data_IF_266243998506
#
_entry.id   IF_266243998506
#
_cell.length_a   1.000
_cell.length_b   1.000
_cell.length_c   1.000
_cell.angle_alpha   90.00
_cell.angle_beta   90.00
_cell.angle_gamma   90.00
#
_symmetry.space_group_name_H-M   'P 1'
#
loop_
_entity.id
_entity.type
_entity.pdbx_description
1 polymer ?
#
# COMPACT_ATOMS: atom_id res chain seq x y z
N UNK A 1 -12.56 10.79 -9.53
CA UNK A 1 -12.31 10.29 -10.92
C UNK A 1 -12.81 8.88 -10.40
N UNK A 2 -13.31 8.17 -11.22
CA UNK A 2 -14.46 7.06 -11.27
C UNK A 2 -13.06 6.31 -11.43
N UNK A 3 -12.35 5.29 -10.49
CA UNK A 3 -11.37 4.41 -10.53
C UNK A 3 -12.00 3.23 -11.60
N UNK A 4 -11.38 2.73 -12.51
CA UNK A 4 -11.68 1.94 -13.67
C UNK A 4 -11.41 0.34 -12.91
N UNK A 5 -12.42 -0.69 -12.56
CA UNK A 5 -12.46 -1.78 -12.05
C UNK A 5 -12.80 -2.65 -12.88
N UNK A 6 -12.40 -3.56 -13.05
CA UNK A 6 -12.75 -4.80 -13.76
C UNK A 6 -12.70 -6.62 -12.53
N UNK A 7 -13.57 -7.21 -12.96
CA UNK A 7 -13.47 -8.62 -12.42
C UNK A 7 -12.11 -9.53 -12.67
N UNK A 8 -11.43 -9.66 -12.03
CA UNK A 8 -10.34 -10.42 -12.07
C UNK A 8 -8.99 -10.93 -11.20
N UNK A 9 -8.56 -12.15 -10.76
CA UNK A 9 -7.59 -12.51 -9.66
C UNK A 9 -6.82 -11.08 -8.65
N UNK A 10 -7.04 -11.19 -8.15
CA UNK A 10 -6.18 -10.30 -6.92
C UNK A 10 -4.76 -10.84 -6.43
N UNK A 11 -4.06 -9.91 -7.05
CA UNK A 11 -2.30 -10.65 -6.65
C UNK A 11 -1.69 -10.10 -5.40
N UNK A 12 -3.28 -10.31 -4.31
CA UNK A 12 -2.75 -10.20 -3.20
C UNK A 12 -3.46 -11.11 -2.58
N UNK A 13 -4.65 -11.52 -2.71
CA UNK A 13 -5.07 -12.80 -2.07
C UNK A 13 -5.43 -13.55 -2.84
N UNK A 14 -5.14 -13.58 -4.14
CA UNK A 14 -5.41 -14.82 -5.07
C UNK A 14 -6.58 -15.18 -5.03
N UNK A 15 -8.08 -14.37 -5.33
CA UNK A 15 -9.39 -14.27 -5.11
C UNK A 15 -9.47 -13.63 -6.77
N UNK A 16 -10.94 -14.46 -7.33
CA UNK A 16 -11.37 -13.61 -8.64
C UNK A 16 -12.39 -12.97 -7.48
N UNK A 17 -12.15 -11.60 -7.43
CA UNK A 17 -13.08 -9.50 -6.91
C UNK A 17 -12.56 -8.62 -8.00
N UNK A 18 -13.64 -7.50 -7.87
CA UNK A 18 -13.45 -6.62 -8.51
C UNK A 18 -12.05 -6.10 -8.11
N UNK A 19 -11.17 -5.64 -9.05
CA UNK A 19 -9.61 -5.21 -8.84
C UNK A 19 -9.52 -3.97 -9.28
N UNK A 20 -8.21 -3.31 -8.94
CA UNK A 20 -7.98 -1.70 -10.04
C UNK A 20 -7.05 -2.02 -11.30
N UNK A 21 -6.18 -1.04 -11.59
CA UNK A 21 -5.27 -1.35 -12.84
C UNK A 21 -4.08 -2.08 -12.23
N UNK A 22 -3.72 -2.28 -11.16
CA UNK A 22 -2.48 -3.64 -10.33
C UNK A 22 -3.49 -4.31 -9.79
N UNK A 23 -3.63 -5.29 -10.89
CA UNK A 23 -4.69 -6.09 -9.92
C UNK A 23 -4.74 -6.73 -8.64
N UNK A 24 -5.36 -5.20 -7.68
CA UNK A 24 -5.28 -5.58 -6.58
C UNK A 24 -6.66 -5.55 -6.12
N UNK A 25 -7.88 -6.26 -5.47
CA UNK A 25 -8.96 -6.06 -4.40
C UNK A 25 -8.54 -4.43 -3.76
N UNK A 26 -9.38 -3.95 -3.36
CA UNK A 26 -9.88 -2.59 -2.47
C UNK A 26 -9.27 -3.18 -0.95
N UNK A 27 -8.86 -4.41 -0.47
CA UNK A 27 -8.76 -4.46 0.75
C UNK A 27 -7.30 -4.74 0.79
N UNK A 28 -6.03 -5.36 -0.38
CA UNK A 28 -5.31 -5.37 -0.78
C UNK A 28 -4.90 -4.20 -1.73
N UNK A 29 -5.21 -3.74 -2.17
CA UNK A 29 -4.84 -2.27 -2.69
C UNK A 29 -4.09 -1.15 -1.21
N UNK A 30 -4.98 -1.50 -0.24
CA UNK A 30 -5.02 -0.26 0.95
C UNK A 30 -3.87 -0.73 1.83
N UNK A 31 -4.06 -2.14 1.48
CA UNK A 31 -2.27 -2.77 2.31
C UNK A 31 -1.08 -2.51 1.36
N UNK A 32 -0.61 -2.53 0.09
CA UNK A 32 -0.16 -1.92 -0.47
C UNK A 32 0.56 -0.42 -0.32
N UNK A 33 -0.73 0.39 -0.43
CA UNK A 33 -0.92 1.96 -0.11
C UNK A 33 0.17 2.26 0.67
N UNK A 34 -0.48 1.49 2.20
CA UNK A 34 0.24 1.41 3.28
C UNK A 34 2.00 0.76 3.31
N UNK A 35 1.95 0.21 2.70
CA UNK A 35 3.69 -0.52 2.49
C UNK A 35 4.02 0.74 2.07
N UNK A 36 4.05 0.89 1.11
CA UNK A 36 4.20 2.35 -0.08
C UNK A 36 5.01 3.28 0.92
N UNK A 37 3.81 4.05 1.93
CA UNK A 37 4.39 5.09 2.51
C UNK A 37 5.37 4.54 4.16
N UNK A 38 4.93 3.17 4.59
CA UNK A 38 5.95 2.85 5.29
C UNK A 38 7.01 2.64 4.85
N UNK A 39 7.58 2.07 3.99
CA UNK A 39 9.11 2.17 2.65
C UNK A 39 9.74 3.61 2.53
N UNK A 40 8.71 4.49 2.29
CA UNK A 40 9.00 5.57 2.20
C UNK A 40 8.77 6.35 0.78
N UNK A 41 7.99 5.36 0.12
CA UNK A 41 8.06 5.47 -1.67
C UNK A 41 7.07 6.52 -1.90
N UNK A 42 6.88 7.55 -1.21
CA UNK A 42 5.48 8.29 -1.40
C UNK A 42 5.04 8.98 -2.71
N UNK A 43 6.12 8.49 -3.62
CA UNK A 43 6.04 9.31 -4.98
C UNK A 43 4.90 7.93 -5.68
N UNK A 44 4.84 6.80 -5.37
CA UNK A 44 4.33 5.93 -5.99
C UNK A 44 3.07 5.53 -4.94
N UNK A 45 2.28 6.34 -3.82
CA UNK A 45 1.41 5.91 -3.21
C UNK A 45 0.54 7.48 -3.19
N UNK A 46 -0.67 7.20 -3.45
CA UNK A 46 -1.85 8.01 -3.52
C UNK A 46 -2.35 8.49 -2.79
N UNK A 47 -1.94 7.71 -1.08
CA UNK A 47 -2.72 8.31 0.04
C UNK A 47 -1.34 9.42 -0.24
N UNK A 48 -0.35 9.61 -0.42
CA UNK A 48 0.34 10.97 -0.44
C UNK A 48 0.75 12.27 -0.95
N UNK A 49 -0.25 11.59 -2.29
CA UNK A 49 0.26 12.04 -3.53
C UNK A 49 0.00 13.74 -3.60
N UNK A 50 -1.48 14.37 -2.70
CA UNK A 50 -1.73 15.33 -2.03
C UNK A 50 -1.24 16.26 -1.59
N UNK A 51 -0.11 15.70 -0.90
CA UNK A 51 0.74 16.47 -0.21
C UNK A 51 2.11 16.12 -0.65
N UNK A 52 2.36 17.84 -0.71
CA UNK A 52 3.75 18.48 -1.44
C UNK A 52 4.81 18.85 -0.16
N UNK A 53 4.79 18.62 0.74
CA UNK A 53 5.79 18.60 1.90
C UNK A 53 6.76 16.76 2.18
N UNK A 54 7.56 17.09 2.48
CA UNK A 54 8.31 15.90 2.85
C UNK A 54 7.62 15.69 4.25
N UNK A 55 7.72 16.67 5.35
CA UNK A 55 7.36 16.72 6.37
C UNK A 55 5.91 15.96 7.17
N UNK A 56 4.98 16.32 6.02
CA UNK A 56 3.63 16.17 5.88
C UNK A 56 3.60 14.47 5.57
N UNK A 57 4.59 13.76 4.48
CA UNK A 57 4.40 12.64 4.19
C UNK A 57 4.77 11.53 5.71
N UNK A 58 5.95 11.98 6.10
CA UNK A 58 6.29 11.54 7.46
C UNK A 58 5.07 11.36 8.58
N UNK A 59 4.60 12.70 8.86
CA UNK A 59 3.50 12.54 9.32
C UNK A 59 2.40 11.56 8.90
N UNK A 60 1.79 11.49 8.02
CA UNK A 60 0.95 9.96 7.58
C UNK A 60 1.90 8.68 7.90
N UNK A 61 3.28 8.48 7.45
CA UNK A 61 3.95 7.57 7.89
C UNK A 61 3.85 7.06 9.07
N UNK A 62 3.99 8.15 10.61
CA UNK A 62 3.87 7.75 11.41
C UNK A 62 2.82 7.16 12.26
N UNK A 63 1.48 8.37 11.66
CA UNK A 63 0.09 8.13 11.66
C UNK A 63 0.05 6.22 11.19
N UNK A 64 0.47 5.61 10.22
CA UNK A 64 0.25 4.42 9.71
C UNK A 64 1.05 3.13 10.54
N UNK A 65 1.68 3.81 10.90
CA UNK A 65 2.88 2.81 11.68
C UNK A 65 2.09 2.89 13.45
N UNK A 66 1.59 4.28 13.59
CA UNK A 66 1.14 3.93 15.29
C UNK A 66 -0.63 2.93 14.78
N UNK A 67 -0.90 3.15 13.91
CA UNK A 67 -2.35 2.67 13.59
C UNK A 67 -2.19 0.95 12.89
N UNK A 68 -1.39 0.93 12.37
CA UNK A 68 -1.47 -0.84 11.78
C UNK A 68 -0.02 -1.15 11.96
N UNK A 69 1.14 -0.40 13.15
CA UNK A 69 2.40 -1.59 12.42
C UNK A 69 3.58 -1.24 11.66
N UNK A 70 4.27 -1.28 12.50
CA UNK A 70 5.64 -1.10 11.36
C UNK A 70 5.87 -2.26 10.51
N UNK A 71 5.72 -3.50 10.42
CA UNK A 71 5.71 -4.64 9.29
C UNK A 71 5.01 -4.13 8.12
N UNK A 72 5.49 -4.66 7.19
CA UNK A 72 4.89 -4.50 6.00
C UNK A 72 3.59 -5.74 5.99
N UNK A 73 2.30 -5.65 5.02
CA UNK A 73 1.43 -6.15 4.91
C UNK A 73 1.32 -7.11 3.94
N UNK A 74 2.09 -6.85 2.54
CA UNK A 74 1.37 -7.24 1.57
C UNK A 74 3.16 -7.14 0.29
N UNK A 75 3.63 -6.09 0.87
CA UNK A 75 5.14 -6.11 -0.01
C UNK A 75 6.33 -7.06 0.69
N UNK A 76 6.54 -8.05 0.25
CA UNK A 76 7.58 -8.81 0.63
C UNK A 76 9.19 -8.03 0.38
N UNK A 77 9.57 -7.46 1.38
CA UNK A 77 10.88 -7.26 1.28
C UNK A 77 11.62 -8.51 0.75
N UNK A 78 12.89 -8.45 -0.04
CA UNK A 78 13.21 -9.79 -0.36
C UNK A 78 14.49 -9.59 0.36
N UNK A 79 14.93 -8.56 1.48
CA UNK A 79 16.01 -8.61 2.08
C UNK A 79 15.45 -8.96 3.70
N UNK A 80 14.28 -8.99 3.47
CA UNK A 80 13.67 -9.38 5.13
C UNK A 80 13.75 -10.88 5.31
N UNK A 81 14.80 -11.51 5.88
CA UNK A 81 14.99 -12.31 6.86
C UNK A 81 14.29 -12.70 7.43
N UNK A 82 13.41 -13.11 8.37
CA UNK A 82 12.26 -13.19 9.44
C UNK A 82 13.46 -13.95 10.70
N UNK A 83 14.63 -14.17 10.55
CA UNK A 83 15.65 -15.06 10.79
C UNK A 83 16.66 -14.04 11.79
N UNK A 84 16.34 -12.47 11.50
CA UNK A 84 17.56 -11.53 11.93
C UNK A 84 17.06 -10.89 13.53
#
# INVERSE_FOLDING_TARGET
MSEFQYEAECHGCFKIEKVNHIPFCKSCNSKFERDLVRQGNYEFSELTAHLSSKEAKENVRKDIISKHGAKLELVIDEKYNPSN
#
